data_IF_549574310405
#
_entry.id   IF_549574310405
#
_cell.length_a   1.000
_cell.length_b   1.000
_cell.length_c   1.000
_cell.angle_alpha   90.00
_cell.angle_beta   90.00
_cell.angle_gamma   90.00
#
_symmetry.space_group_name_H-M   'P 1'
#
loop_
_entity.id
_entity.type
_entity.pdbx_description
1 polymer ?
#
# COMPACT_ATOMS: atom_id res chain seq x y z
N UNK A 1 9.01 9.93 21.62
CA UNK A 1 8.92 10.92 21.71
C UNK A 1 7.85 11.68 23.18
N UNK A 2 7.74 12.41 23.04
CA UNK A 2 7.23 13.29 24.47
C UNK A 2 6.16 14.47 23.96
N UNK A 3 5.38 14.64 25.35
CA UNK A 3 4.18 15.81 24.97
C UNK A 3 4.61 16.31 26.18
N UNK A 4 4.13 18.06 26.40
CA UNK A 4 3.81 19.28 27.20
C UNK A 4 2.72 18.52 27.76
N UNK A 5 2.03 18.35 29.01
CA UNK A 5 0.98 18.47 29.34
C UNK A 5 0.93 19.46 30.51
N UNK A 6 -0.38 20.63 30.30
CA UNK A 6 -0.59 21.51 30.88
C UNK A 6 -2.17 21.66 31.30
N UNK A 7 -3.11 21.81 32.88
CA UNK A 7 -4.09 21.76 32.78
C UNK A 7 -5.15 20.22 31.97
N UNK A 8 -4.66 19.55 32.20
CA UNK A 8 -4.86 18.18 31.53
C UNK A 8 -5.16 18.05 29.78
N UNK A 9 -4.22 19.62 29.22
CA UNK A 9 -4.51 19.32 27.95
C UNK A 9 -3.19 19.03 27.33
N UNK A 10 -2.90 18.59 26.80
CA UNK A 10 -2.01 18.57 24.91
C UNK A 10 -1.35 19.69 24.95
N UNK A 11 -0.20 20.35 25.01
CA UNK A 11 -0.15 21.43 24.57
C UNK A 11 0.74 21.67 23.48
N UNK A 12 1.62 20.46 23.51
CA UNK A 12 2.62 20.22 22.74
C UNK A 12 3.38 18.45 22.53
N UNK A 13 3.85 18.33 21.37
CA UNK A 13 4.44 17.45 21.28
C UNK A 13 6.05 17.15 20.39
N UNK A 14 6.35 16.41 21.37
CA UNK A 14 8.22 16.29 20.99
C UNK A 14 8.57 15.15 20.05
N UNK A 15 8.67 15.69 18.77
CA UNK A 15 9.06 13.67 18.11
C UNK A 15 10.84 13.30 18.33
N UNK A 16 11.51 14.71 18.88
CA UNK A 16 13.06 14.71 19.00
C UNK A 16 13.27 15.40 20.27
N UNK A 17 14.46 14.88 20.65
CA UNK A 17 15.18 15.73 21.77
C UNK A 17 15.32 17.19 20.96
N UNK A 18 14.91 18.30 21.87
CA UNK A 18 15.15 19.68 21.16
C UNK A 18 15.12 20.92 22.54
N UNK A 19 15.87 21.69 23.11
CA UNK A 19 15.82 23.05 23.67
C UNK A 19 14.40 23.41 23.60
N UNK A 20 13.91 23.55 24.63
CA UNK A 20 12.71 24.30 24.90
C UNK A 20 12.38 25.16 25.77
N UNK A 21 11.52 25.57 25.79
CA UNK A 21 10.85 27.03 26.51
C UNK A 21 9.79 26.50 27.68
N UNK A 22 9.63 26.41 28.45
CA UNK A 22 8.63 26.03 29.33
C UNK A 22 8.19 27.18 30.56
N UNK A 23 7.29 27.99 30.58
CA UNK A 23 6.86 29.16 31.91
C UNK A 23 8.40 29.91 32.09
N UNK A 24 9.03 30.16 30.87
CA UNK A 24 10.06 31.40 30.93
C UNK A 24 11.46 30.63 31.32
N UNK A 25 11.39 29.50 31.18
CA UNK A 25 12.73 28.37 31.99
C UNK A 25 12.70 27.57 30.67
N UNK A 26 14.09 27.75 30.56
CA UNK A 26 14.96 27.29 29.09
C UNK A 26 15.17 25.81 29.15
N UNK A 27 15.02 24.45 28.89
CA UNK A 27 15.27 23.56 28.99
C UNK A 27 16.70 22.90 28.01
N UNK A 28 17.87 22.18 28.42
CA UNK A 28 18.76 22.03 27.32
C UNK A 28 17.74 20.55 26.39
N UNK A 29 17.97 20.36 25.32
CA UNK A 29 18.21 19.12 24.56
C UNK A 29 18.00 17.68 25.11
N UNK A 30 19.34 17.67 26.37
CA UNK A 30 19.35 16.31 27.07
C UNK A 30 18.16 15.86 27.74
N UNK A 31 17.71 17.07 28.20
CA UNK A 31 16.68 16.88 29.57
C UNK A 31 15.62 15.55 28.83
N UNK A 32 15.39 15.33 27.63
CA UNK A 32 14.93 14.28 27.50
C UNK A 32 15.13 12.81 27.82
N UNK A 33 16.73 12.97 27.88
CA UNK A 33 17.62 11.68 27.81
C UNK A 33 17.84 11.68 29.01
N UNK A 34 18.28 12.49 29.98
CA UNK A 34 18.99 12.68 30.98
C UNK A 34 17.88 12.64 32.59
N UNK A 35 17.18 13.55 32.32
CA UNK A 35 15.77 13.58 33.49
C UNK A 35 15.29 12.12 33.98
N UNK A 36 15.43 12.02 35.02
CA UNK A 36 14.34 10.86 35.27
C UNK A 36 12.75 10.88 34.87
N UNK A 37 11.84 10.49 35.01
CA UNK A 37 10.24 10.51 34.36
C UNK A 37 9.78 11.03 35.76
N UNK A 38 10.27 11.26 36.90
CA UNK A 38 9.66 12.06 37.86
C UNK A 38 9.83 13.52 37.62
N UNK A 39 10.79 13.91 37.09
CA UNK A 39 11.91 14.88 36.99
C UNK A 39 10.96 15.31 35.62
N UNK A 40 10.69 14.83 34.53
CA UNK A 40 9.87 15.18 33.69
C UNK A 40 8.89 15.78 34.03
N UNK A 41 8.21 14.59 34.70
CA UNK A 41 6.47 15.30 35.15
C UNK A 41 6.39 16.29 35.72
N UNK A 42 7.49 16.97 36.68
CA UNK A 42 7.38 17.84 37.66
C UNK A 42 7.45 19.15 36.87
N UNK A 43 7.88 19.21 35.12
CA UNK A 43 7.92 20.05 34.70
C UNK A 43 6.82 20.08 33.28
N UNK A 44 5.62 18.50 33.68
CA UNK A 44 4.68 18.79 32.41
C UNK A 44 5.20 17.71 31.11
N UNK A 45 6.49 17.32 31.07
CA UNK A 45 6.73 16.47 29.91
C UNK A 45 6.19 14.93 30.44
N UNK A 46 5.89 14.26 29.37
CA UNK A 46 5.34 12.99 29.59
C UNK A 46 5.63 12.11 28.44
N UNK A 47 5.90 10.71 28.52
CA UNK A 47 5.98 9.87 27.48
C UNK A 47 4.83 9.92 26.43
N UNK A 48 5.23 9.87 25.00
CA UNK A 48 4.51 9.42 24.18
C UNK A 48 4.39 8.32 23.89
N UNK A 49 3.52 7.30 24.41
CA UNK A 49 3.42 5.40 23.46
C UNK A 49 2.91 5.64 22.32
N UNK A 50 3.17 4.61 21.30
CA UNK A 50 2.54 4.45 19.92
C UNK A 50 2.26 3.31 19.87
N UNK A 51 1.08 3.11 20.58
CA UNK A 51 -0.01 1.99 20.81
C UNK A 51 -1.07 2.36 19.54
N UNK A 52 -1.58 2.88 18.86
CA UNK A 52 -1.91 2.61 17.68
C UNK A 52 -1.59 1.57 16.33
N UNK A 53 -3.08 0.83 16.15
CA UNK A 53 -2.88 0.42 15.23
C UNK A 53 -2.20 0.59 13.76
N UNK A 54 -1.98 0.61 12.67
CA UNK A 54 -1.65 1.42 11.25
C UNK A 54 -2.34 0.68 10.33
N UNK A 55 -2.77 1.19 9.28
CA UNK A 55 -3.58 0.02 8.29
C UNK A 55 -2.75 -0.06 7.40
N UNK A 56 -2.95 -1.21 6.62
CA UNK A 56 -2.10 -1.46 5.45
C UNK A 56 -1.75 -0.50 4.17
N UNK A 57 -1.24 0.29 3.84
CA UNK A 57 -1.23 1.26 2.83
C UNK A 57 -1.27 0.76 1.33
N UNK A 58 -1.63 -0.95 0.86
CA UNK A 58 -2.01 -1.34 -0.31
C UNK A 58 -3.54 -0.83 -0.24
N UNK A 59 -4.34 -1.33 1.12
CA UNK A 59 -5.68 -1.32 1.11
C UNK A 59 -6.49 -0.35 1.77
N UNK A 60 -5.67 0.62 2.60
CA UNK A 60 -6.36 1.71 3.57
C UNK A 60 -5.83 2.72 3.87
N UNK A 61 -6.13 3.80 3.96
CA UNK A 61 -5.96 5.01 4.39
C UNK A 61 -5.30 5.40 5.61
N UNK A 62 -4.05 5.45 6.07
CA UNK A 62 -4.30 5.85 7.45
C UNK A 62 -3.94 7.47 8.18
N UNK A 63 -4.69 8.05 9.16
CA UNK A 63 -5.00 9.13 8.94
C UNK A 63 -3.72 9.44 9.43
N UNK A 64 -3.45 11.11 10.11
CA UNK A 64 -2.05 11.65 11.36
C UNK A 64 -2.61 10.73 12.54
N UNK A 65 -1.89 10.76 13.20
CA UNK A 65 -2.11 10.30 14.54
C UNK A 65 -2.33 11.20 15.54
N UNK A 66 -3.44 11.05 16.26
CA UNK A 66 -4.45 11.50 17.42
C UNK A 66 -3.97 11.03 18.75
N UNK A 67 -3.73 12.15 19.35
CA UNK A 67 -2.95 12.33 20.86
C UNK A 67 -3.69 12.21 21.97
N UNK A 68 -3.97 11.33 22.83
CA UNK A 68 -4.70 11.22 23.89
C UNK A 68 -4.08 11.29 25.33
N UNK A 69 -4.17 12.13 26.20
CA UNK A 69 -3.91 12.47 27.55
C UNK A 69 -4.62 11.49 28.68
N UNK A 70 -3.90 10.60 29.14
CA UNK A 70 -4.36 9.84 30.15
C UNK A 70 -3.06 10.35 31.77
N UNK A 71 -4.24 11.20 32.28
CA UNK A 71 -4.02 11.31 33.62
C UNK A 71 -3.62 10.37 34.51
N UNK A 72 -4.53 9.74 34.59
CA UNK A 72 -4.45 8.12 35.59
C UNK A 72 -3.04 7.32 35.61
N UNK A 73 -3.17 7.10 34.00
CA UNK A 73 -1.54 6.28 33.46
C UNK A 73 -0.15 7.60 33.56
N UNK A 74 -0.74 8.40 33.55
CA UNK A 74 0.74 9.78 33.49
C UNK A 74 1.68 9.69 32.15
N UNK A 75 0.47 9.30 30.50
CA UNK A 75 1.26 9.47 29.51
C UNK A 75 0.18 9.77 28.61
N UNK A 76 0.47 9.97 27.25
CA UNK A 76 -0.12 10.27 25.94
C UNK A 76 -0.10 9.27 25.33
N UNK A 77 -1.13 8.52 24.64
CA UNK A 77 -1.36 7.88 23.73
C UNK A 77 -1.60 7.89 22.52
N UNK A 78 -1.21 7.35 21.09
CA UNK A 78 -1.79 7.63 19.92
C UNK A 78 -2.58 7.10 19.47
N UNK A 79 -3.34 7.11 18.33
CA UNK A 79 -4.64 6.70 18.00
C UNK A 79 -4.72 6.84 16.46
N UNK A 80 -5.04 5.98 15.31
CA UNK A 80 -4.78 6.45 14.07
C UNK A 80 -6.39 5.61 13.58
N UNK A 81 -6.98 6.72 12.59
CA UNK A 81 -8.31 6.93 11.82
C UNK A 81 -7.93 5.57 10.56
N UNK A 82 -8.37 4.17 10.31
CA UNK A 82 -8.02 3.34 9.38
C UNK A 82 -9.43 3.58 8.41
N UNK A 83 -9.45 4.39 7.01
CA UNK A 83 -10.08 3.90 6.12
C UNK A 83 -9.67 3.30 5.01
N UNK A 84 -10.74 2.48 4.51
CA UNK A 84 -10.64 1.06 3.16
C UNK A 84 -10.85 2.32 2.00
N UNK A 85 -9.61 1.98 1.49
CA UNK A 85 -9.37 2.42 -0.01
C UNK A 85 -10.66 1.62 -0.61
N UNK A 86 -11.68 2.76 -1.93
CA UNK A 86 -12.15 2.11 -2.77
C UNK A 86 -11.96 1.03 -3.39
N UNK A 87 -12.51 0.10 -3.92
CA UNK A 87 -12.77 -0.54 -4.63
C UNK A 87 -13.10 -0.11 -6.18
N UNK A 88 -13.76 0.34 -6.07
CA UNK A 88 -14.52 0.75 -7.14
C UNK A 88 -13.89 2.15 -7.84
N UNK A 89 -14.27 2.20 -8.86
CA UNK A 89 -13.72 3.79 -9.31
C UNK A 89 -14.47 5.23 -8.99
N UNK A 90 -14.48 6.47 -8.65
CA UNK A 90 -14.71 6.84 -8.09
C UNK A 90 -15.10 8.52 -8.84
N UNK A 91 -16.06 9.20 -9.12
CA UNK A 91 -16.05 10.48 -10.31
C UNK A 91 -15.03 11.23 -9.15
N UNK A 92 -14.58 11.85 -9.82
CA UNK A 92 -14.09 13.54 -9.33
C UNK A 92 -14.98 14.96 -9.20
N UNK A 93 -15.37 15.04 -8.05
CA UNK A 93 -16.06 16.38 -7.95
C UNK A 93 -15.40 17.58 -7.40
N UNK A 94 -15.82 18.71 -7.80
CA UNK A 94 -15.07 19.71 -7.23
C UNK A 94 -15.97 20.21 -5.84
N UNK A 95 -15.83 21.51 -5.03
CA UNK A 95 -16.31 21.28 -3.33
C UNK A 95 -17.71 21.75 -3.39
N UNK A 96 -18.60 22.07 -4.83
CA UNK A 96 -19.93 22.78 -5.11
C UNK A 96 -20.56 21.18 -5.84
N UNK A 97 -20.17 19.46 -5.68
CA UNK A 97 -20.40 18.65 -6.21
C UNK A 97 -20.41 18.45 -7.19
N UNK A 98 -19.82 19.49 -8.73
CA UNK A 98 -19.71 19.30 -9.92
C UNK A 98 -18.64 17.95 -10.23
N UNK A 99 -18.46 17.45 -11.40
CA UNK A 99 -18.37 16.58 -11.62
C UNK A 99 -16.93 17.48 -12.43
N UNK A 100 -15.47 17.05 -11.93
CA UNK A 100 -14.24 17.34 -12.23
C UNK A 100 -13.61 16.48 -14.03
N UNK A 101 -14.28 17.79 -15.00
CA UNK A 101 -13.52 17.08 -16.17
C UNK A 101 -12.36 17.48 -16.40
N UNK A 102 -11.91 16.43 -17.79
CA UNK A 102 -10.41 16.48 -18.11
C UNK A 102 -10.27 17.67 -18.77
N UNK A 103 -9.12 17.84 -19.78
CA UNK A 103 -9.21 18.85 -21.15
C UNK A 103 -9.96 18.67 -22.15
N UNK A 104 -10.82 17.25 -22.54
CA UNK A 104 -11.57 16.93 -23.81
C UNK A 104 -12.69 17.00 -23.06
N UNK A 105 -12.87 17.42 -21.43
CA UNK A 105 -14.41 17.27 -21.59
C UNK A 105 -14.91 16.21 -20.87
N UNK A 106 -14.14 14.94 -20.40
CA UNK A 106 -13.97 13.99 -19.97
C UNK A 106 -14.41 13.60 -18.68
N UNK A 107 -15.29 13.05 -18.04
CA UNK A 107 -15.33 12.87 -16.19
C UNK A 107 -13.68 12.47 -15.62
N UNK A 108 -13.13 13.01 -14.96
CA UNK A 108 -12.38 12.25 -14.31
C UNK A 108 -12.30 11.26 -12.77
N UNK A 109 -11.37 10.23 -12.62
CA UNK A 109 -11.89 9.31 -11.98
C UNK A 109 -10.86 9.48 -10.91
N UNK A 110 -10.88 9.08 -9.71
CA UNK A 110 -9.89 7.86 -8.62
C UNK A 110 -10.01 6.97 -8.65
N UNK A 111 -8.94 6.06 -9.04
CA UNK A 111 -9.05 4.78 -9.87
C UNK A 111 -9.58 4.27 -8.31
N UNK A 112 -10.09 2.98 -8.44
CA UNK A 112 -10.12 2.29 -7.73
C UNK A 112 -9.45 0.49 -7.18
N UNK A 113 -9.29 0.08 -5.93
CA UNK A 113 -8.64 -0.89 -5.93
C UNK A 113 -8.38 -2.14 -6.97
N UNK A 114 -9.58 -2.20 -7.84
CA UNK A 114 -9.94 -3.48 -8.54
C UNK A 114 -9.65 -2.66 -9.96
N UNK A 115 -9.74 -1.54 -10.48
CA UNK A 115 -8.67 -1.10 -11.57
C UNK A 115 -7.66 -0.97 -11.91
N UNK A 116 -6.97 -0.59 -10.16
CA UNK A 116 -5.44 -0.82 -10.14
C UNK A 116 -4.64 -1.81 -10.40
N UNK A 117 -5.84 -3.24 -9.86
CA UNK A 117 -5.17 -4.18 -9.70
C UNK A 117 -5.33 -5.36 -11.16
N UNK A 118 -6.48 -4.79 -11.65
CA UNK A 118 -6.41 -5.25 -13.46
C UNK A 118 -5.35 -4.51 -14.15
N UNK A 119 -5.09 -3.27 -14.18
CA UNK A 119 -4.07 -2.73 -15.02
C UNK A 119 -2.51 -2.90 -14.63
N UNK A 120 -2.51 -3.70 -13.03
CA UNK A 120 -1.28 -4.17 -12.92
C UNK A 120 -1.00 -5.73 -13.73
N UNK A 121 -1.92 -6.59 -13.63
CA UNK A 121 -2.04 -7.76 -14.35
C UNK A 121 -1.90 -7.62 -15.74
N UNK A 122 -2.75 -6.47 -16.37
CA UNK A 122 -2.45 -6.09 -17.50
C UNK A 122 -1.04 -5.70 -17.87
N UNK A 123 -0.11 -5.19 -17.65
CA UNK A 123 1.14 -4.89 -17.30
C UNK A 123 2.17 -5.76 -17.28
N UNK A 124 1.70 -6.84 -15.80
CA UNK A 124 2.35 -8.11 -16.01
C UNK A 124 2.29 -8.48 -17.26
N UNK A 125 1.54 -8.82 -18.07
CA UNK A 125 1.27 -10.22 -18.54
C UNK A 125 2.01 -9.41 -19.93
N UNK A 126 2.30 -8.21 -20.56
CA UNK A 126 2.52 -7.48 -21.60
C UNK A 126 4.02 -7.65 -21.25
N UNK A 127 4.70 -7.40 -19.70
CA UNK A 127 6.32 -7.85 -19.61
C UNK A 127 6.85 -9.22 -20.09
N UNK A 128 5.85 -10.14 -19.63
CA UNK A 128 6.31 -11.52 -19.94
C UNK A 128 5.95 -11.69 -21.42
N UNK A 129 5.16 -11.47 -22.06
CA UNK A 129 4.56 -11.50 -23.48
C UNK A 129 6.16 -10.50 -24.50
N UNK A 130 6.54 -9.52 -23.96
CA UNK A 130 7.18 -8.65 -24.75
C UNK A 130 8.46 -9.15 -24.83
N UNK A 131 8.67 -10.38 -23.74
CA UNK A 131 10.09 -10.79 -24.18
C UNK A 131 10.31 -11.16 -25.18
N UNK A 132 9.57 -11.81 -26.16
CA UNK A 132 9.18 -12.26 -27.55
C UNK A 132 9.55 -12.09 -28.75
N UNK A 133 9.11 -10.42 -28.50
CA UNK A 133 8.70 -9.15 -29.55
C UNK A 133 9.85 -9.92 -30.86
N UNK A 134 10.66 -9.85 -30.62
CA UNK A 134 11.98 -9.90 -31.51
C UNK A 134 11.92 -11.43 -32.38
N UNK A 135 11.05 -12.01 -31.86
CA UNK A 135 10.75 -13.55 -33.01
C UNK A 135 9.88 -12.73 -33.98
N UNK A 136 8.74 -12.04 -33.62
CA UNK A 136 7.81 -11.41 -34.34
C UNK A 136 8.94 -10.44 -35.71
N UNK A 137 9.45 -9.54 -34.69
CA UNK A 137 10.34 -9.01 -36.08
C UNK A 137 11.16 -9.62 -36.60
N UNK A 138 12.27 -10.90 -35.99
CA UNK A 138 12.50 -11.55 -37.03
C UNK A 138 11.64 -12.37 -38.17
N UNK A 139 10.52 -12.84 -38.14
CA UNK A 139 9.69 -13.17 -38.77
C UNK A 139 9.03 -12.27 -39.80
N UNK A 140 9.28 -10.85 -39.54
CA UNK A 140 8.81 -9.98 -40.44
C UNK A 140 10.04 -10.04 -41.29
N UNK A 141 11.18 -9.91 -40.92
CA UNK A 141 11.98 -9.45 -41.81
C UNK A 141 12.73 -10.52 -42.77
N UNK A 142 12.50 -12.06 -42.27
CA UNK A 142 13.00 -13.28 -43.22
C UNK A 142 11.48 -14.40 -42.53
N UNK A 143 10.84 -14.38 -43.44
CA UNK A 143 9.71 -15.22 -43.77
C UNK A 143 10.16 -16.66 -43.46
N UNK A 144 10.78 -17.09 -43.87
CA UNK A 144 11.28 -18.46 -43.68
C UNK A 144 11.59 -19.15 -42.17
N UNK A 145 11.74 -17.88 -40.58
CA UNK A 145 11.31 -17.96 -39.45
C UNK A 145 10.23 -18.61 -39.43
N UNK A 146 10.57 -19.18 -38.38
CA UNK A 146 8.88 -19.28 -37.48
C UNK A 146 9.27 -18.97 -35.98
N UNK A 147 7.86 -18.71 -35.04
CA UNK A 147 7.92 -18.53 -33.52
C UNK A 147 7.69 -19.89 -33.13
N UNK A 148 8.90 -20.40 -32.58
CA UNK A 148 8.46 -21.51 -32.03
C UNK A 148 6.88 -21.73 -31.50
N UNK A 149 6.76 -23.00 -31.17
CA UNK A 149 5.56 -23.40 -31.26
C UNK A 149 5.21 -22.99 -29.10
N UNK A 150 6.28 -23.74 -28.42
CA UNK A 150 6.39 -23.51 -27.14
C UNK A 150 6.21 -22.00 -26.61
N UNK A 151 6.44 -21.27 -27.30
CA UNK A 151 6.39 -19.40 -27.19
C UNK A 151 4.70 -19.42 -27.92
N UNK A 152 4.24 -19.59 -29.06
CA UNK A 152 2.72 -19.35 -28.45
C UNK A 152 2.35 -20.03 -27.83
N UNK A 153 2.63 -21.03 -27.29
CA UNK A 153 1.37 -21.88 -26.13
C UNK A 153 1.76 -20.73 -25.24
N UNK A 154 2.93 -20.61 -24.70
CA UNK A 154 3.36 -19.78 -23.60
C UNK A 154 2.91 -18.66 -23.63
N UNK A 155 2.79 -17.64 -24.58
CA UNK A 155 1.60 -16.10 -24.51
C UNK A 155 0.25 -16.90 -24.76
N UNK A 156 0.02 -17.76 -25.24
CA UNK A 156 -1.10 -17.91 -25.28
C UNK A 156 -1.86 -18.42 -23.27
N UNK A 157 -1.18 -19.12 -22.98
CA UNK A 157 -1.26 -19.21 -21.38
C UNK A 157 -1.34 -18.21 -20.52
N UNK A 158 -0.53 -16.75 -20.88
CA UNK A 158 -0.22 -15.94 -19.98
C UNK A 158 -1.50 -15.06 -20.43
N UNK A 159 -2.37 -15.15 -21.82
CA UNK A 159 -3.32 -14.25 -21.59
C UNK A 159 -4.41 -14.91 -21.00
N UNK A 160 -4.24 -16.31 -20.89
CA UNK A 160 -5.78 -17.14 -20.00
C UNK A 160 -5.93 -16.31 -18.60
N UNK A 161 -4.05 -16.29 -17.94
CA UNK A 161 -3.64 -16.24 -16.61
C UNK A 161 -4.62 -15.37 -15.85
N UNK A 162 -4.18 -13.80 -17.37
CA UNK A 162 -4.52 -12.88 -17.02
C UNK A 162 -6.37 -12.47 -17.01
N UNK A 163 -6.55 -13.16 -17.96
CA UNK A 163 -8.15 -13.32 -17.66
C UNK A 163 -8.46 -13.81 -16.35
N UNK A 164 -8.17 -14.43 -16.32
CA UNK A 164 -8.46 -15.07 -14.79
C UNK A 164 -8.08 -14.26 -13.69
N UNK A 165 -7.02 -13.58 -13.94
CA UNK A 165 -6.45 -13.05 -12.85
C UNK A 165 -7.75 -11.86 -12.62
N UNK A 166 -8.02 -10.90 -13.68
CA UNK A 166 -8.90 -10.06 -13.90
C UNK A 166 -10.38 -10.42 -13.51
N UNK A 167 -11.22 -12.36 -13.92
CA UNK A 167 -12.31 -12.28 -13.26
C UNK A 167 -11.73 -12.45 -12.05
N UNK A 168 -10.95 -12.88 -11.38
CA UNK A 168 -11.02 -13.16 -9.74
C UNK A 168 -10.94 -11.72 -9.27
N UNK A 169 -10.00 -10.78 -10.03
CA UNK A 169 -10.28 -9.41 -8.98
C UNK A 169 -11.75 -8.88 -9.42
N UNK A 170 -12.53 -8.88 -10.43
CA UNK A 170 -14.06 -8.74 -10.80
C UNK A 170 -15.09 -9.65 -9.52
N UNK A 171 -14.56 -10.63 -9.29
CA UNK A 171 -15.54 -11.75 -8.73
C UNK A 171 -15.01 -11.06 -6.78
N UNK A 172 -14.58 -10.07 -6.98
CA UNK A 172 -14.43 -9.91 -5.56
C UNK A 172 -15.22 -8.87 -4.69
N UNK A 173 -16.40 -9.93 -3.86
CA UNK A 173 -17.62 -8.46 -3.44
C UNK A 173 -16.96 -7.35 -2.49
N UNK A 174 -15.86 -7.68 -2.14
CA UNK A 174 -15.97 -6.58 -1.11
C UNK A 174 -14.03 -6.59 -0.72
N UNK A 175 -13.56 -5.68 0.42
CA UNK A 175 -12.25 -5.76 0.43
C UNK A 175 -11.55 -6.91 1.15
N UNK A 176 -12.08 -7.90 1.67
CA UNK A 176 -11.77 -8.87 2.65
C UNK A 176 -11.47 -9.93 1.60
N UNK A 177 -12.81 -10.38 0.28
CA UNK A 177 -12.54 -11.14 -0.28
C UNK A 177 -11.55 -10.56 -1.51
N UNK A 178 -11.14 -9.07 -1.66
CA UNK A 178 -10.41 -8.53 -2.56
C UNK A 178 -8.87 -8.23 -1.71
N UNK A 179 -8.67 -8.83 -0.74
CA UNK A 179 -7.09 -8.81 0.42
C UNK A 179 -6.91 -10.26 -0.23
N UNK A 180 -7.64 -11.15 -0.08
CA UNK A 180 -7.22 -12.64 -0.10
C UNK A 180 -6.70 -13.15 -1.19
N UNK A 181 -7.15 -12.21 -2.28
CA UNK A 181 -6.28 -12.27 -3.75
C UNK A 181 -5.10 -11.94 -3.56
N UNK A 182 -4.48 -11.56 -2.70
CA UNK A 182 -2.91 -11.49 -2.24
C UNK A 182 -2.60 -12.32 -1.42
N UNK A 183 -3.08 -14.00 -0.96
CA UNK A 183 -2.36 -14.22 0.33
C UNK A 183 -1.81 -15.37 -0.78
N UNK A 184 -1.24 -16.06 -0.36
CA UNK A 184 -0.51 -17.49 -0.32
C UNK A 184 -0.97 -18.30 1.08
N UNK A 185 -1.32 -19.40 0.68
CA UNK A 185 -1.93 -20.71 1.15
C UNK A 185 -0.42 -21.24 1.69
N UNK A 186 -0.03 -21.87 2.58
CA UNK A 186 0.60 -23.11 3.22
C UNK A 186 0.03 -24.68 3.94
N UNK A 187 0.80 -25.48 3.94
CA UNK A 187 0.18 -26.99 4.47
C UNK A 187 1.33 -26.29 5.50
N UNK A 188 1.20 -27.55 6.59
CA UNK A 188 1.48 -27.35 7.60
C UNK A 188 3.05 -27.84 7.60
N UNK A 189 3.46 -27.96 6.88
CA UNK A 189 4.81 -28.43 6.35
C UNK A 189 5.64 -27.26 5.44
N UNK A 190 5.05 -26.31 5.71
CA UNK A 190 5.15 -25.00 4.95
C UNK A 190 5.38 -24.72 3.22
N UNK A 191 5.16 -26.03 2.84
CA UNK A 191 4.80 -25.93 1.47
C UNK A 191 4.14 -24.95 1.02
N UNK A 192 3.95 -24.67 -0.37
CA UNK A 192 2.82 -23.95 -0.79
C UNK A 192 1.79 -24.91 -1.51
N UNK A 193 0.35 -24.73 -0.31
CA UNK A 193 -0.76 -25.23 -0.94
C UNK A 193 -1.52 -24.40 -1.93
N UNK A 194 -1.65 -22.93 -1.67
CA UNK A 194 -2.24 -22.29 -2.98
C UNK A 194 -1.71 -21.08 -3.19
N UNK A 195 -1.31 -20.71 -4.38
CA UNK A 195 -0.67 -19.27 -4.88
C UNK A 195 -1.59 -18.51 -4.86
N UNK A 196 -1.63 -17.37 -4.69
CA UNK A 196 -2.19 -15.81 -4.30
C UNK A 196 -2.57 -15.75 -5.71
N UNK A 197 -3.88 -15.57 -5.80
CA UNK A 197 -4.63 -15.46 -7.21
C UNK A 197 -4.28 -14.80 -8.17
N UNK A 198 -3.90 -13.39 -8.08
CA UNK A 198 -3.36 -12.21 -8.19
C UNK A 198 -1.66 -12.63 -8.92
N UNK A 199 -1.07 -13.24 -8.30
CA UNK A 199 0.77 -13.70 -8.88
C UNK A 199 0.61 -15.29 -9.39
N UNK A 200 -0.88 -15.60 -9.97
CA UNK A 200 -0.87 -17.30 -10.57
C UNK A 200 -0.81 -17.03 -11.92
N UNK A 201 0.75 -17.33 -12.35
CA UNK A 201 1.35 -16.61 -13.59
C UNK A 201 1.77 -18.49 -13.90
N UNK A 202 1.25 -18.58 -15.03
CA UNK A 202 2.34 -20.36 -15.84
C UNK A 202 3.50 -19.12 -15.86
N UNK A 203 4.35 -20.71 -15.64
CA UNK A 203 5.80 -20.64 -15.55
C UNK A 203 6.43 -20.54 -17.14
N UNK A 204 7.28 -20.08 -17.14
CA UNK A 204 8.53 -20.12 -18.55
C UNK A 204 9.72 -20.86 -18.37
N UNK A 205 9.43 -22.28 -18.47
CA UNK A 205 10.83 -23.01 -18.51
C UNK A 205 10.98 -23.38 -19.36
N UNK A 206 10.09 -23.64 -20.10
CA UNK A 206 9.85 -24.06 -22.04
C UNK A 206 10.30 -23.22 -22.71
N UNK A 207 10.04 -21.96 -22.23
CA UNK A 207 10.69 -20.76 -23.14
C UNK A 207 11.87 -19.97 -22.85
N UNK A 208 12.29 -20.35 -21.47
CA UNK A 208 13.44 -19.52 -21.12
C UNK A 208 14.71 -19.12 -22.67
N UNK A 209 15.07 -20.51 -22.99
CA UNK A 209 15.57 -20.43 -24.13
C UNK A 209 15.80 -18.88 -25.18
N UNK A 210 14.49 -18.41 -25.34
CA UNK A 210 13.72 -17.80 -26.37
C UNK A 210 13.84 -16.01 -25.66
N UNK A 211 13.88 -16.27 -24.29
CA UNK A 211 13.95 -15.00 -23.78
C UNK A 211 15.19 -14.01 -24.08
N UNK A 212 15.05 -12.25 -24.02
CA UNK A 212 16.08 -11.55 -24.48
C UNK A 212 15.51 -10.26 -23.54
#
# INVERSE_FOLDING_TARGET
MWAYVKDNKIEQIYQRPKSIMLNNVRYPSNMFTKYTNTEKEAIGIYPVEDSGTKGDDKFEYTSQATYTWSASNKKVTTSYTITAKSLVDVENKDDSGNNILDYKGNKTYTYGLKTLAKNLAKQQANNYISRFNWLVERLAYDSSKTIPSAVTTYVAAIRTDCANIETAIDNASDMTAFKKLYIWEYNSDGSIKTIAPIENWSDDYDVQTYIR
#
